data_IF_563179516852
#
_entry.id   IF_563179516852
#
_cell.length_a   1.000
_cell.length_b   1.000
_cell.length_c   1.000
_cell.angle_alpha   90.00
_cell.angle_beta   90.00
_cell.angle_gamma   90.00
#
_symmetry.space_group_name_H-M   'P 1'
#
loop_
_entity.id
_entity.type
_entity.pdbx_description
1 polymer ?
#
# COMPACT_ATOMS: atom_id res chain seq x y z
N UNK A 1 -16.90 13.81 -12.30
CA UNK A 1 -17.26 14.04 -11.03
C UNK A 1 -16.86 15.29 -10.56
N UNK A 2 -17.77 16.04 -9.99
CA UNK A 2 -17.47 17.46 -9.66
C UNK A 2 -17.27 17.26 -7.90
N UNK A 3 -15.71 17.54 -7.44
CA UNK A 3 -15.64 17.81 -6.47
C UNK A 3 -16.54 17.54 -5.13
N UNK A 4 -17.77 18.84 -5.17
CA UNK A 4 -18.19 19.77 -4.40
C UNK A 4 -19.19 18.64 -3.91
N UNK A 5 -19.48 17.68 -4.86
CA UNK A 5 -20.57 16.67 -4.26
C UNK A 5 -20.13 15.84 -2.95
N UNK A 6 -19.00 15.90 -2.45
CA UNK A 6 -18.43 15.26 -1.84
C UNK A 6 -17.82 16.42 -0.02
N UNK A 7 -18.39 17.70 -0.73
CA UNK A 7 -17.89 18.73 0.39
C UNK A 7 -18.98 18.87 1.53
N UNK A 8 -18.16 19.12 2.72
CA UNK A 8 -19.13 18.77 3.96
C UNK A 8 -18.32 19.90 5.04
N UNK A 9 -19.34 20.77 6.11
CA UNK A 9 -18.77 21.33 7.18
C UNK A 9 -17.90 20.17 8.18
N UNK A 10 -16.87 20.56 8.06
CA UNK A 10 -15.90 19.83 8.89
C UNK A 10 -14.75 21.04 9.97
N UNK A 11 -15.86 21.30 11.22
CA UNK A 11 -15.19 22.20 12.15
C UNK A 11 -13.82 21.74 12.25
N UNK A 12 -12.46 22.82 11.81
CA UNK A 12 -11.32 22.24 12.47
C UNK A 12 -10.77 21.61 13.72
N UNK A 13 -11.81 22.10 14.67
CA UNK A 13 -11.67 21.52 16.19
C UNK A 13 -12.31 19.86 16.50
N UNK A 14 -12.80 19.40 15.15
CA UNK A 14 -13.09 17.97 15.25
C UNK A 14 -12.52 16.97 14.74
N UNK A 15 -11.34 17.78 14.30
CA UNK A 15 -9.58 17.41 13.69
C UNK A 15 -9.13 16.52 14.69
N UNK A 16 -9.16 15.56 15.38
CA UNK A 16 -7.97 14.64 15.96
C UNK A 16 -6.52 14.85 15.49
N UNK A 17 -6.10 15.72 16.38
CA UNK A 17 -4.52 16.01 16.54
C UNK A 17 -3.66 14.94 16.79
N UNK A 18 -4.34 14.34 17.91
CA UNK A 18 -3.33 13.08 18.57
C UNK A 18 -4.37 11.96 18.01
N UNK A 19 -4.10 10.92 18.52
CA UNK A 19 -4.77 9.79 19.10
C UNK A 19 -5.35 9.19 20.08
N UNK A 20 -6.54 8.87 20.25
CA UNK A 20 -6.96 8.74 21.98
C UNK A 20 -5.96 7.51 23.01
N UNK A 21 -5.46 7.90 24.33
CA UNK A 21 -4.60 7.11 24.88
C UNK A 21 -5.34 6.06 24.87
N UNK A 22 -6.12 5.32 24.98
CA UNK A 22 -6.70 3.53 24.42
C UNK A 22 -7.86 3.62 23.10
N UNK A 23 -6.82 2.86 22.32
CA UNK A 23 -7.02 3.01 20.72
C UNK A 23 -8.76 2.47 20.38
N UNK A 24 -9.25 1.30 21.55
CA UNK A 24 -10.11 1.31 21.36
C UNK A 24 -11.48 2.21 22.54
N UNK A 25 -10.98 2.77 23.07
CA UNK A 25 -12.22 4.34 23.34
C UNK A 25 -11.95 5.06 22.69
N UNK A 26 -12.14 5.59 21.01
CA UNK A 26 -12.44 5.97 19.92
C UNK A 26 -14.21 5.81 19.83
N UNK A 27 -14.70 6.51 19.52
CA UNK A 27 -15.80 6.33 18.99
C UNK A 27 -15.60 5.17 17.67
N UNK A 28 -16.96 4.44 17.09
CA UNK A 28 -17.36 3.85 16.07
C UNK A 28 -19.05 4.35 15.75
N UNK A 29 -18.66 4.49 15.08
CA UNK A 29 -20.30 5.00 13.80
C UNK A 29 -20.73 3.31 13.23
N UNK A 30 -21.94 2.76 13.41
CA UNK A 30 -22.75 1.66 12.72
C UNK A 30 -23.39 2.93 11.85
N UNK A 31 -23.41 2.32 10.12
CA UNK A 31 -23.96 2.65 9.24
C UNK A 31 -24.52 1.60 9.13
N UNK A 32 -26.00 1.46 9.00
CA UNK A 32 -27.26 0.39 8.28
C UNK A 32 -27.49 0.85 7.12
N UNK A 33 -26.87 0.57 6.02
CA UNK A 33 -27.21 0.58 4.62
C UNK A 33 -28.57 0.63 4.33
N UNK A 34 -28.90 -0.77 4.95
CA UNK A 34 -30.62 -1.21 4.73
C UNK A 34 -31.20 -0.22 5.10
N UNK A 35 -31.26 -0.06 6.22
CA UNK A 35 -32.37 0.54 7.14
C UNK A 35 -32.39 2.15 6.94
N UNK A 36 -31.11 2.68 6.13
CA UNK A 36 -30.67 3.78 6.82
C UNK A 36 -30.39 4.27 8.05
N UNK A 37 -29.81 3.76 8.92
CA UNK A 37 -29.60 3.32 10.53
C UNK A 37 -28.64 4.43 10.95
N UNK A 38 -28.40 5.72 11.49
CA UNK A 38 -27.21 5.63 12.09
C UNK A 38 -26.99 5.25 13.86
N UNK A 39 -25.55 4.66 14.33
CA UNK A 39 -25.77 4.34 15.49
C UNK A 39 -24.63 4.32 16.05
N UNK A 40 -24.22 5.29 17.19
CA UNK A 40 -23.35 5.72 17.89
C UNK A 40 -22.91 4.81 19.04
N UNK A 41 -21.49 3.82 18.39
CA UNK A 41 -20.95 2.54 19.57
C UNK A 41 -19.59 3.03 20.06
N UNK A 42 -19.17 2.70 20.95
CA UNK A 42 -17.36 2.53 20.81
C UNK A 42 -16.68 1.22 20.51
N UNK A 43 -15.48 1.39 20.06
CA UNK A 43 -14.63 0.52 19.46
C UNK A 43 -14.44 -0.97 19.81
N UNK A 44 -14.14 -0.44 21.27
CA UNK A 44 -14.76 -1.65 21.86
C UNK A 44 -15.48 -2.47 21.59
N UNK A 45 -16.63 -2.31 21.34
CA UNK A 45 -18.40 -3.13 21.05
C UNK A 45 -17.61 -3.59 19.98
N UNK A 46 -17.10 -3.33 18.93
CA UNK A 46 -16.66 -4.15 17.78
C UNK A 46 -16.99 -5.82 17.44
N UNK A 47 -16.51 -6.35 18.16
CA UNK A 47 -16.70 -7.34 18.49
C UNK A 47 -18.31 -8.56 18.82
N UNK A 48 -18.54 -7.78 19.80
CA UNK A 48 -20.43 -7.80 19.68
C UNK A 48 -20.94 -7.47 18.19
N UNK A 49 -20.72 -6.68 17.41
CA UNK A 49 -21.19 -6.19 16.34
C UNK A 49 -20.72 -7.46 15.16
N UNK A 50 -19.89 -8.49 14.96
CA UNK A 50 -19.39 -9.21 14.41
C UNK A 50 -19.99 -10.08 14.61
N UNK A 51 -20.76 -11.36 13.43
CA UNK A 51 -21.12 -12.47 13.27
C UNK A 51 -20.18 -13.50 13.32
N UNK A 52 -20.80 -14.84 13.79
CA UNK A 52 -19.22 -16.31 13.58
C UNK A 52 -19.38 -16.37 11.82
N UNK A 53 -18.20 -16.58 11.45
CA UNK A 53 -17.80 -16.68 10.08
C UNK A 53 -17.58 -15.10 9.66
N UNK A 54 -17.48 -14.38 9.78
CA UNK A 54 -17.08 -12.87 9.54
C UNK A 54 -15.76 -13.47 9.07
N UNK A 55 -14.89 -12.40 8.66
CA UNK A 55 -13.56 -12.56 8.01
C UNK A 55 -12.87 -10.74 8.09
N UNK A 56 -12.42 -10.57 9.08
CA UNK A 56 -11.92 -9.40 9.21
C UNK A 56 -10.67 -9.76 8.69
N UNK A 57 -10.62 -8.84 7.51
CA UNK A 57 -9.32 -8.49 6.85
C UNK A 57 -8.45 -7.06 6.98
N UNK A 58 -7.48 -7.33 7.58
CA UNK A 58 -6.39 -6.17 8.24
C UNK A 58 -5.52 -5.43 7.52
N UNK A 59 -5.11 -4.72 7.28
CA UNK A 59 -4.14 -4.37 6.21
C UNK A 59 -2.80 -4.21 7.35
N UNK A 60 -1.67 -5.18 7.22
CA UNK A 60 -0.67 -5.06 7.56
C UNK A 60 0.66 -4.69 6.47
N UNK A 61 0.87 -3.57 6.87
CA UNK A 61 1.87 -2.55 5.91
C UNK A 61 3.28 -2.68 6.55
N UNK A 62 4.30 -3.45 5.50
CA UNK A 62 5.68 -3.64 5.71
C UNK A 62 6.36 -2.69 4.86
N UNK A 63 7.59 -1.52 5.47
CA UNK A 63 8.43 -1.15 4.58
C UNK A 63 9.45 -2.12 4.28
N UNK A 64 9.92 -2.85 2.45
CA UNK A 64 10.91 -3.33 2.64
C UNK A 64 11.64 -2.30 1.61
N UNK A 65 13.26 -2.27 1.74
CA UNK A 65 14.25 -1.85 1.44
C UNK A 65 14.39 -2.27 0.13
N UNK A 66 13.23 -2.06 -0.99
CA UNK A 66 13.40 -2.93 -1.97
C UNK A 66 13.79 -2.14 -3.35
N UNK A 67 13.83 -1.06 -3.16
CA UNK A 67 14.45 0.17 -4.13
C UNK A 67 16.13 0.03 -4.59
N UNK A 68 16.55 -0.38 -5.99
CA UNK A 68 17.43 -1.05 -6.25
C UNK A 68 17.57 0.73 -7.57
N UNK A 69 18.70 1.21 -7.59
CA UNK A 69 19.06 1.95 -8.91
C UNK A 69 19.95 1.01 -9.79
N UNK A 70 19.91 1.21 -10.60
CA UNK A 70 20.10 0.26 -11.72
C UNK A 70 20.34 1.39 -13.39
N UNK A 71 21.25 1.02 -14.33
CA UNK A 71 21.68 1.25 -15.62
C UNK A 71 21.35 -0.07 -16.93
N UNK A 72 20.73 0.49 -18.11
CA UNK A 72 20.79 -0.23 -19.37
C UNK A 72 22.28 -0.17 -19.25
N UNK A 73 22.21 -1.01 -20.88
CA UNK A 73 23.43 -1.19 -21.49
C UNK A 73 24.23 0.56 -22.34
N UNK A 74 23.19 1.50 -21.86
CA UNK A 74 23.10 2.86 -22.38
C UNK A 74 23.67 3.81 -21.70
N UNK A 75 23.77 2.82 -20.26
CA UNK A 75 23.88 4.13 -19.05
C UNK A 75 22.64 5.18 -18.61
N UNK A 76 21.87 4.73 -18.98
CA UNK A 76 20.46 5.22 -18.93
C UNK A 76 19.71 4.57 -17.60
N UNK A 77 19.28 5.09 -16.92
CA UNK A 77 18.85 5.20 -15.40
C UNK A 77 17.59 4.01 -15.18
N UNK A 78 17.84 2.98 -14.90
CA UNK A 78 16.50 2.37 -14.47
C UNK A 78 16.47 2.22 -12.86
N UNK A 79 14.80 2.47 -12.09
CA UNK A 79 14.68 2.12 -10.66
C UNK A 79 13.96 0.98 -11.02
N UNK A 80 14.47 0.27 -10.01
CA UNK A 80 13.66 -1.36 -9.26
C UNK A 80 12.89 -0.96 -8.29
N UNK A 81 11.81 -1.78 -8.06
CA UNK A 81 11.43 -1.78 -6.63
C UNK A 81 11.27 -3.51 -6.81
N UNK A 82 12.05 -4.33 -6.15
CA UNK A 82 11.85 -5.71 -5.81
C UNK A 82 10.43 -5.91 -5.39
N UNK A 83 9.25 -6.68 -5.29
CA UNK A 83 7.97 -7.12 -4.48
C UNK A 83 7.59 -8.25 -4.07
N UNK A 84 8.28 -9.19 -4.46
CA UNK A 84 7.98 -10.36 -4.15
C UNK A 84 9.21 -11.32 -4.49
N UNK A 85 9.66 -12.28 -3.94
CA UNK A 85 10.90 -13.51 -4.72
C UNK A 85 9.54 -14.37 -5.22
N UNK A 86 10.11 -15.05 -6.75
CA UNK A 86 9.32 -15.77 -7.43
C UNK A 86 10.03 -17.56 -6.94
N UNK A 87 11.44 -16.74 -7.01
CA UNK A 87 12.31 -18.27 -6.56
C UNK A 87 13.97 -17.49 -5.76
N UNK A 88 14.87 -18.72 -5.33
CA UNK A 88 16.11 -18.36 -5.30
C UNK A 88 17.27 -17.14 -5.76
N UNK A 89 16.50 -17.08 -7.40
CA UNK A 89 17.42 -16.02 -8.37
C UNK A 89 15.91 -15.19 -9.27
N UNK A 90 14.93 -15.09 -8.98
CA UNK A 90 14.19 -14.39 -9.24
C UNK A 90 13.29 -13.74 -8.61
N UNK A 91 12.82 -12.63 -9.13
CA UNK A 91 12.16 -11.95 -8.42
C UNK A 91 10.89 -11.04 -9.20
N UNK A 92 10.02 -10.75 -9.15
CA UNK A 92 9.06 -9.46 -9.37
C UNK A 92 9.46 -8.07 -9.13
N UNK A 93 9.58 -7.11 -9.88
CA UNK A 93 9.61 -5.53 -9.73
C UNK A 93 9.04 -5.33 -10.42
N UNK A 94 8.66 -3.89 -9.41
CA UNK A 94 7.69 -2.68 -10.34
C UNK A 94 9.42 -1.52 -11.14
N UNK A 95 9.41 -0.94 -12.28
CA UNK A 95 10.13 -0.85 -13.11
C UNK A 95 9.84 0.37 -13.51
N UNK A 96 10.87 1.24 -13.22
CA UNK A 96 10.58 2.59 -13.94
C UNK A 96 12.06 3.50 -14.65
N UNK A 97 12.04 3.38 -15.83
CA UNK A 97 10.76 3.29 -16.91
C UNK A 97 10.50 1.92 -17.57
N UNK A 98 9.05 1.36 -17.04
CA UNK A 98 9.32 -0.09 -17.98
C UNK A 98 9.27 -0.07 -19.23
N UNK A 99 9.30 0.71 -20.48
CA UNK A 99 9.73 0.58 -21.77
C UNK A 99 10.97 0.15 -22.18
N UNK A 100 12.07 0.01 -20.85
CA UNK A 100 13.43 -0.04 -21.32
C UNK A 100 13.75 -1.67 -20.52
N UNK A 101 12.77 -2.29 -19.86
CA UNK A 101 13.04 -3.60 -19.18
C UNK A 101 12.13 -4.23 -19.86
N UNK A 102 12.84 -4.83 -21.33
CA UNK A 102 12.00 -5.92 -22.03
C UNK A 102 13.18 -7.22 -21.85
N UNK A 103 12.24 -8.57 -21.94
CA UNK A 103 13.06 -9.66 -21.92
C UNK A 103 14.59 -9.40 -22.82
N UNK A 104 15.35 -9.99 -21.87
CA UNK A 104 16.80 -9.77 -22.41
C UNK A 104 17.50 -9.06 -22.27
N UNK A 105 16.97 -7.59 -21.66
CA UNK A 105 17.66 -6.48 -21.16
C UNK A 105 18.67 -6.96 -20.05
N UNK A 106 20.03 -6.21 -19.93
CA UNK A 106 20.58 -6.41 -18.65
C UNK A 106 20.77 -4.85 -18.52
N UNK A 107 20.70 -5.12 -16.90
CA UNK A 107 20.84 -3.96 -16.16
C UNK A 107 21.98 -4.13 -14.98
N UNK A 108 23.13 -3.09 -14.63
CA UNK A 108 24.20 -2.43 -14.07
C UNK A 108 23.81 -2.08 -12.99
N UNK A 109 23.66 -2.83 -11.64
CA UNK A 109 23.23 -1.98 -10.21
C UNK A 109 24.54 -0.85 -9.81
N UNK A 110 23.87 0.17 -9.43
CA UNK A 110 25.26 1.59 -9.51
C UNK A 110 25.69 1.27 -8.19
N UNK A 111 24.97 0.96 -6.70
CA UNK A 111 25.59 0.80 -5.89
C UNK A 111 26.74 -0.31 -5.82
N UNK A 112 26.51 -1.12 -6.73
CA UNK A 112 26.83 -3.04 -7.19
C UNK A 112 27.36 -3.21 -8.41
N UNK A 113 28.32 -2.38 -9.08
CA UNK A 113 28.80 -2.58 -10.29
C UNK A 113 28.85 -3.94 -11.33
N UNK A 114 29.50 -4.80 -10.00
CA UNK A 114 29.69 -5.71 -10.49
C UNK A 114 28.64 -7.00 -10.39
N UNK A 115 27.35 -6.47 -10.33
CA UNK A 115 26.37 -7.01 -9.73
C UNK A 115 25.15 -7.18 -11.18
N UNK A 116 24.97 -7.75 -11.84
CA UNK A 116 23.72 -7.45 -13.35
C UNK A 116 22.69 -8.41 -13.34
N UNK A 117 21.68 -7.49 -13.68
CA UNK A 117 20.33 -8.18 -13.15
C UNK A 117 20.02 -8.42 -14.67
N UNK A 118 18.88 -9.16 -14.91
CA UNK A 118 18.70 -10.07 -16.34
C UNK A 118 17.03 -9.94 -16.33
N UNK A 119 16.38 -8.92 -17.23
CA UNK A 119 14.64 -9.18 -17.41
C UNK A 119 14.50 -10.21 -17.76
N UNK A 120 13.82 -11.22 -17.04
CA UNK A 120 13.51 -12.73 -17.84
C UNK A 120 12.24 -12.91 -18.51
N UNK A 121 11.20 -11.79 -18.13
CA UNK A 121 10.02 -11.61 -18.28
C UNK A 121 9.08 -10.20 -17.82
N UNK A 122 8.11 -9.97 -18.62
CA UNK A 122 6.91 -9.02 -18.56
C UNK A 122 5.96 -9.01 -18.13
#
# INVERSE_FOLDING_TARGET
MDLSELDYDLPSELIAQTPAPSRDASRLLVVDRARAGLEDHMFAELPDLLRAGDCLVVNNSRVIPARILARDAGGRPVELLFIEPVDQHRWRALVRPGRRCRKGVELVVDDAPALRLRIVGV
#
